data_IF_836416299026
#
_entry.id   IF_836416299026
#
_cell.length_a   1.000
_cell.length_b   1.000
_cell.length_c   1.000
_cell.angle_alpha   90.00
_cell.angle_beta   90.00
_cell.angle_gamma   90.00
#
_symmetry.space_group_name_H-M   'P 1'
#
loop_
_entity.id
_entity.type
_entity.pdbx_description
1 polymer ?
#
# COMPACT_ATOMS: atom_id res chain seq x y z
N UNK A 1 54.75 -11.01 10.71
CA UNK A 1 54.49 -11.29 9.56
C UNK A 1 55.75 -13.04 9.88
N UNK A 2 54.51 -13.80 9.45
CA UNK A 2 55.30 -15.10 9.36
C UNK A 2 55.96 -14.97 8.07
N UNK A 3 57.12 -15.88 7.97
CA UNK A 3 57.65 -16.11 6.79
C UNK A 3 57.08 -16.60 5.65
N UNK A 4 56.54 -15.88 4.88
CA UNK A 4 55.57 -16.43 3.70
C UNK A 4 56.90 -17.42 2.55
N UNK A 5 57.03 -18.21 2.72
CA UNK A 5 57.28 -19.44 1.87
C UNK A 5 58.16 -18.29 0.27
N UNK A 6 58.98 -18.15 -0.01
CA UNK A 6 59.84 -17.59 -1.60
C UNK A 6 58.72 -18.00 -2.53
N UNK A 7 58.03 -18.99 -2.33
CA UNK A 7 57.49 -19.83 -3.60
C UNK A 7 55.96 -19.25 -3.83
N UNK A 8 55.26 -18.75 -2.73
CA UNK A 8 54.11 -18.25 -2.66
C UNK A 8 54.28 -16.80 -2.82
N UNK A 9 55.58 -16.28 -2.40
CA UNK A 9 55.77 -14.68 -2.68
C UNK A 9 55.72 -14.60 -4.02
N UNK A 10 56.38 -15.58 -4.98
CA UNK A 10 56.67 -15.02 -6.00
C UNK A 10 55.36 -15.69 -7.04
N UNK A 11 54.59 -16.49 -6.54
CA UNK A 11 53.33 -16.97 -6.98
C UNK A 11 52.15 -15.22 -6.83
N UNK A 12 51.91 -14.47 -5.32
CA UNK A 12 51.43 -13.29 -5.11
C UNK A 12 51.63 -12.03 -6.30
N UNK A 13 52.95 -12.50 -6.69
CA UNK A 13 54.01 -11.26 -7.78
C UNK A 13 53.49 -11.19 -9.19
N UNK A 14 53.57 -12.46 -9.45
CA UNK A 14 52.56 -12.82 -10.72
C UNK A 14 51.25 -12.56 -10.93
N UNK A 15 50.32 -12.56 -9.41
CA UNK A 15 49.28 -12.71 -9.48
C UNK A 15 48.90 -11.00 -9.56
N UNK A 16 49.62 -10.52 -9.10
CA UNK A 16 49.49 -9.08 -8.66
C UNK A 16 49.56 -7.61 -10.05
N UNK A 17 50.07 -8.50 -11.34
CA UNK A 17 50.61 -7.86 -12.19
C UNK A 17 48.96 -7.80 -13.19
N UNK A 18 48.19 -8.74 -12.95
CA UNK A 18 46.38 -8.56 -13.12
C UNK A 18 45.53 -8.39 -12.87
N UNK A 19 46.15 -7.16 -11.04
CA UNK A 19 45.11 -6.96 -10.58
C UNK A 19 46.03 -5.24 -9.98
N UNK A 20 44.41 -4.81 -9.86
CA UNK A 20 44.85 -3.28 -9.93
C UNK A 20 44.71 -3.01 -8.19
N UNK A 21 44.90 -3.61 -7.57
CA UNK A 21 44.10 -3.19 -5.53
C UNK A 21 45.44 -4.34 -5.32
N UNK A 22 45.48 -4.02 -3.80
CA UNK A 22 46.33 -4.64 -3.07
C UNK A 22 46.12 -5.74 -2.30
N UNK A 23 46.75 -6.84 -3.16
CA UNK A 23 46.53 -8.34 -2.39
C UNK A 23 46.95 -8.55 -1.04
N UNK A 24 45.81 -8.89 -0.57
CA UNK A 24 46.33 -9.17 1.18
C UNK A 24 46.14 -10.56 1.42
N UNK A 25 46.59 -11.06 1.86
CA UNK A 25 47.29 -13.19 2.21
C UNK A 25 46.96 -13.34 4.10
N UNK A 26 45.67 -13.77 3.90
CA UNK A 26 45.90 -15.25 5.19
C UNK A 26 46.06 -16.64 5.15
N UNK A 27 46.78 -16.98 6.07
CA UNK A 27 46.93 -18.28 6.58
C UNK A 27 45.67 -19.21 7.10
N UNK A 28 45.65 -19.65 6.68
CA UNK A 28 45.30 -21.19 6.96
C UNK A 28 45.15 -22.83 6.53
N UNK A 29 45.86 -23.39 8.10
CA UNK A 29 46.32 -24.61 7.56
C UNK A 29 47.73 -24.38 6.71
N UNK A 30 47.97 -24.97 5.26
CA UNK A 30 49.06 -25.07 4.35
C UNK A 30 48.37 -23.88 3.24
N UNK A 31 47.47 -23.40 3.34
CA UNK A 31 47.39 -22.87 2.24
C UNK A 31 47.27 -20.90 2.41
N UNK A 32 47.46 -19.89 1.55
CA UNK A 32 47.17 -18.44 1.84
C UNK A 32 46.72 -18.30 1.49
N UNK A 33 44.75 -17.65 1.61
CA UNK A 33 44.59 -17.43 0.93
C UNK A 33 44.49 -15.76 0.55
N UNK A 34 44.44 -15.86 -0.67
CA UNK A 34 44.40 -14.14 -1.62
C UNK A 34 43.29 -13.54 -1.62
N UNK A 35 43.15 -12.43 -1.49
CA UNK A 35 41.87 -10.99 -1.23
C UNK A 35 42.69 -10.13 -2.15
N UNK A 36 41.72 -9.59 -3.22
CA UNK A 36 41.91 -8.07 -3.82
C UNK A 36 40.88 -7.34 -2.65
N UNK A 37 41.80 -6.40 -2.50
CA UNK A 37 41.38 -5.61 -1.35
C UNK A 37 41.59 -3.90 -1.61
N UNK A 38 40.64 -2.93 -1.23
CA UNK A 38 40.34 -1.69 -1.28
C UNK A 38 39.83 -0.59 -0.19
N UNK A 39 39.76 -0.06 0.29
CA UNK A 39 39.06 0.74 0.98
C UNK A 39 39.03 2.26 0.29
N UNK A 40 37.63 2.61 0.20
CA UNK A 40 37.26 3.87 -0.04
C UNK A 40 36.22 4.40 0.55
N UNK A 41 36.58 6.20 1.05
CA UNK A 41 35.91 6.66 1.86
C UNK A 41 34.60 6.80 1.12
N UNK A 42 33.10 6.93 2.20
CA UNK A 42 32.07 7.10 1.51
C UNK A 42 31.16 7.94 2.34
N UNK A 43 31.10 8.81 1.56
CA UNK A 43 30.78 10.28 2.00
C UNK A 43 29.59 10.29 2.97
N UNK A 44 28.64 9.06 2.46
CA UNK A 44 27.53 9.12 2.94
C UNK A 44 26.96 8.46 4.26
N UNK A 45 27.76 7.57 4.65
CA UNK A 45 28.27 6.66 5.74
C UNK A 45 29.55 7.37 6.67
N UNK A 46 29.79 8.33 6.12
CA UNK A 46 31.09 9.61 6.57
C UNK A 46 31.68 7.84 7.30
N UNK A 47 32.62 7.14 7.03
CA UNK A 47 33.27 5.85 7.02
C UNK A 47 33.78 5.74 6.04
N UNK A 48 35.55 4.88 6.23
CA UNK A 48 35.83 3.86 5.41
C UNK A 48 34.59 3.00 5.16
N UNK A 49 34.91 1.89 3.80
CA UNK A 49 34.17 0.93 3.58
C UNK A 49 35.68 0.07 3.15
N UNK A 50 35.34 -1.64 3.62
CA UNK A 50 36.51 -1.68 2.97
C UNK A 50 36.30 -2.87 1.84
N UNK A 51 36.69 -3.37 0.62
CA UNK A 51 35.66 -3.71 -0.18
C UNK A 51 36.91 -4.97 -0.27
N UNK A 52 36.20 -6.10 -0.41
CA UNK A 52 37.59 -7.44 -0.24
C UNK A 52 36.72 -8.48 -1.74
N UNK A 53 37.49 -8.91 -2.25
CA UNK A 53 37.59 -9.79 -3.36
C UNK A 53 37.96 -11.01 -3.47
N UNK A 54 37.48 -12.36 -3.22
CA UNK A 54 38.32 -13.50 -3.02
C UNK A 54 39.02 -13.87 -4.66
N UNK A 55 40.40 -14.38 -4.85
CA UNK A 55 40.81 -14.63 -5.91
C UNK A 55 41.19 -15.59 -5.74
N UNK A 56 41.57 -16.95 -4.73
CA UNK A 56 41.94 -18.18 -4.65
C UNK A 56 42.73 -17.86 -3.53
N UNK A 57 43.57 -19.35 -3.82
CA UNK A 57 44.61 -19.90 -2.44
C UNK A 57 45.56 -20.42 -2.90
N UNK A 58 46.95 -20.29 -2.48
CA UNK A 58 47.87 -20.48 -2.85
C UNK A 58 48.79 -21.60 -2.08
N UNK A 59 48.94 -22.95 -2.40
CA UNK A 59 49.37 -23.72 -1.36
C UNK A 59 51.08 -23.34 -1.05
N UNK A 60 51.67 -24.48 0.10
CA UNK A 60 53.13 -23.75 0.42
C UNK A 60 53.97 -23.75 -0.78
N UNK A 61 53.74 -24.37 -2.07
CA UNK A 61 54.80 -24.80 -3.35
C UNK A 61 54.96 -24.06 -3.72
N UNK A 62 53.83 -22.99 -3.70
CA UNK A 62 53.21 -22.25 -5.02
C UNK A 62 52.38 -22.48 -5.81
N UNK A 63 51.69 -23.28 -5.91
CA UNK A 63 50.61 -23.35 -7.04
C UNK A 63 49.21 -22.39 -6.77
N UNK A 64 48.72 -21.94 -7.34
CA UNK A 64 47.75 -21.22 -7.25
C UNK A 64 46.46 -22.10 -7.30
N UNK A 65 45.88 -22.09 -6.86
CA UNK A 65 44.48 -22.82 -6.84
C UNK A 65 43.42 -21.59 -6.96
N UNK A 66 42.95 -21.95 -8.64
CA UNK A 66 41.74 -21.02 -8.36
C UNK A 66 40.21 -21.27 -7.70
N UNK A 67 39.46 -20.63 -7.53
CA UNK A 67 38.13 -20.50 -6.99
C UNK A 67 37.22 -21.57 -7.44
N UNK A 68 37.25 -22.63 -6.41
CA UNK A 68 35.98 -23.56 -6.94
C UNK A 68 34.63 -23.46 -6.90
N UNK A 69 34.37 -22.49 -5.85
CA UNK A 69 33.27 -22.03 -5.87
C UNK A 69 33.08 -20.42 -5.55
N UNK A 70 32.15 -19.81 -6.24
CA UNK A 70 32.27 -17.96 -6.00
C UNK A 70 30.79 -18.02 -4.84
N UNK A 71 30.95 -16.71 -4.47
CA UNK A 71 29.71 -16.49 -3.35
C UNK A 71 28.85 -15.89 -4.52
N UNK A 72 27.73 -16.38 -4.50
CA UNK A 72 26.23 -15.84 -5.82
C UNK A 72 26.52 -14.51 -6.12
N UNK A 73 27.09 -13.36 -5.09
CA UNK A 73 27.54 -12.09 -4.88
C UNK A 73 28.83 -11.49 -5.82
N UNK A 74 29.52 -12.60 -5.75
CA UNK A 74 31.04 -12.38 -7.11
C UNK A 74 31.09 -13.26 -8.02
N UNK A 75 29.96 -13.97 -8.21
CA UNK A 75 29.92 -14.94 -9.55
C UNK A 75 30.11 -14.09 -10.31
N UNK A 76 30.61 -14.68 -11.61
CA UNK A 76 30.91 -13.91 -12.97
C UNK A 76 32.01 -12.51 -12.95
N UNK A 77 32.24 -12.67 -11.58
CA UNK A 77 33.13 -10.88 -11.50
C UNK A 77 34.17 -11.48 -11.54
N UNK A 78 35.35 -10.68 -12.29
CA UNK A 78 36.68 -10.85 -12.67
C UNK A 78 37.93 -10.03 -11.81
N UNK A 79 37.42 -8.88 -11.10
CA UNK A 79 38.33 -8.09 -10.86
C UNK A 79 37.73 -7.62 -9.35
N UNK A 80 38.18 -6.72 -8.58
CA UNK A 80 37.80 -6.21 -7.77
C UNK A 80 36.93 -4.57 -8.29
N UNK A 81 37.22 -4.31 -9.61
CA UNK A 81 36.73 -2.68 -10.05
C UNK A 81 35.29 -3.31 -10.65
N UNK A 82 35.09 -4.50 -11.29
CA UNK A 82 33.71 -4.76 -11.29
C UNK A 82 33.01 -5.45 -9.99
N UNK A 83 33.27 -5.76 -9.15
CA UNK A 83 32.93 -5.59 -7.94
C UNK A 83 32.16 -4.66 -7.41
N UNK A 84 33.10 -3.66 -6.93
CA UNK A 84 32.94 -2.22 -6.78
C UNK A 84 31.70 -1.28 -7.77
N UNK A 85 31.82 -1.87 -8.83
CA UNK A 85 31.26 -1.15 -9.55
C UNK A 85 29.57 -1.35 -9.19
N UNK A 86 29.50 -2.76 -9.27
CA UNK A 86 27.76 -3.65 -8.99
C UNK A 86 27.80 -2.99 -7.94
N UNK A 87 28.44 -3.38 -6.60
CA UNK A 87 27.79 -2.57 -5.30
C UNK A 87 27.85 -1.54 -4.94
N UNK A 88 28.15 -0.75 -5.89
CA UNK A 88 28.01 0.51 -5.80
C UNK A 88 26.50 0.85 -6.91
N UNK A 89 26.40 0.33 -7.58
CA UNK A 89 24.79 0.35 -8.43
C UNK A 89 23.86 -0.21 -7.21
N UNK A 90 23.93 -1.62 -7.13
CA UNK A 90 23.23 -2.11 -5.73
C UNK A 90 22.89 -0.93 -4.69
N UNK A 91 23.77 -0.70 -4.05
CA UNK A 91 23.49 0.62 -2.82
C UNK A 91 23.14 1.26 -3.48
N UNK A 92 23.06 2.20 -4.83
CA UNK A 92 22.46 3.59 -5.45
C UNK A 92 20.67 3.10 -5.65
N UNK A 93 20.67 1.84 -6.24
CA UNK A 93 19.42 1.24 -6.64
C UNK A 93 18.58 1.33 -5.01
N UNK A 94 19.93 0.49 -4.16
CA UNK A 94 18.40 0.76 -2.53
C UNK A 94 18.19 1.94 -2.02
N UNK A 95 19.31 2.65 -1.88
CA UNK A 95 19.43 4.46 -1.72
C UNK A 95 18.08 4.94 -2.65
N UNK A 96 17.49 4.74 -3.89
CA UNK A 96 16.49 4.90 -4.52
C UNK A 96 15.57 4.80 -4.37
N UNK A 97 15.38 3.15 -3.68
CA UNK A 97 13.95 2.43 -3.58
C UNK A 97 13.78 3.04 -2.18
N UNK A 98 14.53 3.05 -1.26
CA UNK A 98 14.20 3.67 -0.30
C UNK A 98 13.92 5.30 -0.28
N UNK A 99 14.20 5.81 -1.00
CA UNK A 99 14.02 7.22 -1.04
C UNK A 99 12.67 7.17 -1.52
N UNK A 100 12.58 6.42 -2.90
CA UNK A 100 11.35 6.69 -3.28
C UNK A 100 10.06 5.92 -2.39
N UNK A 101 9.87 5.03 -1.57
CA UNK A 101 8.83 4.50 -0.79
C UNK A 101 8.62 5.87 0.37
N UNK A 102 9.98 6.30 1.04
CA UNK A 102 9.95 7.51 1.87
C UNK A 102 9.36 8.33 1.70
N UNK A 103 9.31 8.96 -0.06
CA UNK A 103 8.39 9.86 -0.71
C UNK A 103 7.09 9.67 -0.52
N UNK A 104 6.64 8.22 -1.52
CA UNK A 104 5.35 7.60 -1.56
C UNK A 104 4.69 7.59 -0.04
N UNK A 105 5.50 7.50 0.99
CA UNK A 105 4.70 7.48 2.25
C UNK A 105 4.66 9.38 2.50
N UNK A 106 5.11 9.75 2.20
CA UNK A 106 4.87 11.21 2.52
C UNK A 106 3.93 12.15 1.93
N UNK A 107 3.96 11.72 0.36
CA UNK A 107 2.69 11.74 -0.61
C UNK A 107 1.42 11.36 -0.23
N UNK A 108 1.43 10.13 0.47
CA UNK A 108 -0.05 9.58 0.72
C UNK A 108 -0.43 9.93 2.21
N UNK A 109 0.24 10.44 2.58
CA UNK A 109 -0.30 10.84 3.97
C UNK A 109 -0.03 12.51 4.27
N UNK A 110 -0.03 13.45 3.34
CA UNK A 110 -0.35 14.62 3.05
C UNK A 110 0.18 15.06 1.85
N UNK A 111 -0.60 15.29 0.82
CA UNK A 111 0.30 15.02 -0.66
C UNK A 111 0.03 17.13 -0.63
N UNK A 112 -0.88 17.97 0.62
CA UNK A 112 -1.14 18.97 0.60
C UNK A 112 0.50 19.66 0.87
N UNK A 113 1.15 19.00 1.82
CA UNK A 113 2.12 19.64 2.16
C UNK A 113 3.11 20.44 1.52
N UNK A 114 3.42 21.75 1.74
CA UNK A 114 4.73 22.48 0.55
C UNK A 114 5.85 20.89 0.58
N UNK A 115 6.48 21.09 -1.00
CA UNK A 115 7.50 20.52 -0.97
C UNK A 115 8.70 20.31 -0.57
N UNK A 116 8.75 21.68 0.21
CA UNK A 116 9.72 22.11 0.76
C UNK A 116 9.93 21.53 2.15
N UNK A 117 8.62 21.19 3.25
CA UNK A 117 8.43 20.46 4.40
C UNK A 117 8.61 19.45 3.98
N UNK A 118 8.52 18.76 2.81
CA UNK A 118 8.69 16.95 2.62
C UNK A 118 10.21 17.13 2.48
N UNK A 119 10.75 18.14 1.85
CA UNK A 119 12.07 17.98 1.86
C UNK A 119 12.96 17.94 2.99
N UNK A 120 12.92 18.89 4.22
CA UNK A 120 12.96 18.97 5.16
C UNK A 120 12.81 17.57 6.12
N UNK A 121 11.78 17.12 5.83
CA UNK A 121 11.12 15.84 6.65
C UNK A 121 11.80 14.31 6.06
N UNK A 122 12.13 14.38 4.53
CA UNK A 122 12.97 13.36 4.13
C UNK A 122 14.69 13.80 4.25
N UNK A 123 15.17 14.72 4.65
CA UNK A 123 16.49 15.16 4.77
C UNK A 123 17.34 15.17 3.36
N UNK A 124 16.43 15.65 2.08
CA UNK A 124 16.37 15.83 0.84
C UNK A 124 16.53 17.19 0.49
N UNK A 125 17.13 17.32 -0.96
CA UNK A 125 17.16 18.87 -0.84
C UNK A 125 15.85 19.13 -1.57
N UNK A 126 14.98 20.34 -1.92
CA UNK A 126 13.78 20.66 -2.75
C UNK A 126 14.41 20.24 -4.10
N UNK A 127 15.09 20.45 -5.10
CA UNK A 127 15.51 20.22 -5.91
C UNK A 127 15.76 18.28 -6.86
N UNK A 128 15.78 17.76 -5.53
CA UNK A 128 15.79 16.39 -5.70
C UNK A 128 14.41 15.73 -5.84
N UNK A 129 13.92 16.71 -4.66
CA UNK A 129 12.79 15.92 -4.13
C UNK A 129 11.64 16.43 -5.29
N UNK A 130 11.00 17.16 -5.87
CA UNK A 130 10.32 18.12 -6.82
C UNK A 130 10.42 17.33 -7.81
N UNK A 131 11.69 17.13 -8.62
CA UNK A 131 11.49 16.22 -9.88
C UNK A 131 11.46 14.42 -9.45
N UNK A 132 11.22 14.30 -8.63
CA UNK A 132 10.96 12.96 -7.93
C UNK A 132 9.53 12.71 -8.08
N UNK A 133 9.22 13.72 -7.27
CA UNK A 133 7.54 13.77 -7.44
C UNK A 133 7.02 13.53 -8.61
N UNK A 134 7.13 14.48 -9.39
CA UNK A 134 6.95 14.33 -11.11
C UNK A 134 7.44 13.06 -11.46
N UNK A 135 8.15 12.61 -11.49
CA UNK A 135 8.62 10.66 -11.64
C UNK A 135 7.94 10.31 -11.06
N UNK A 136 7.58 9.74 -9.90
CA UNK A 136 6.69 9.22 -9.32
C UNK A 136 4.80 9.31 -9.81
N UNK A 137 4.42 10.47 -10.17
CA UNK A 137 3.35 10.99 -10.45
C UNK A 137 3.31 10.06 -12.13
N UNK A 138 4.41 10.15 -12.85
CA UNK A 138 4.07 9.65 -13.61
C UNK A 138 4.46 8.19 -14.00
N UNK A 139 5.20 7.48 -13.21
CA UNK A 139 5.77 6.35 -12.97
C UNK A 139 4.45 5.48 -12.43
N UNK A 140 3.70 5.92 -11.06
CA UNK A 140 2.44 5.20 -10.69
C UNK A 140 1.35 5.29 -11.43
N UNK A 141 1.23 6.91 -11.96
CA UNK A 141 -0.38 7.63 -12.42
C UNK A 141 -1.04 7.65 -11.14
N UNK A 142 -0.24 8.57 -10.53
CA UNK A 142 -0.89 9.31 -9.21
C UNK A 142 -1.61 10.21 -9.05
N UNK A 143 -3.20 10.14 -8.84
CA UNK A 143 -3.90 10.30 -8.52
C UNK A 143 -4.42 11.30 -6.84
N UNK A 144 -4.11 12.30 -6.87
CA UNK A 144 -4.72 12.72 -5.53
C UNK A 144 -6.10 12.94 -5.41
N UNK A 145 -6.95 12.69 -4.34
CA UNK A 145 -7.97 12.95 -3.56
C UNK A 145 -8.06 12.87 -2.20
N UNK A 146 -9.27 12.69 -1.86
CA UNK A 146 -9.63 12.88 -0.53
C UNK A 146 -10.17 11.20 0.13
N UNK A 147 -9.43 10.68 1.28
CA UNK A 147 -10.11 9.64 1.94
C UNK A 147 -11.14 10.23 3.00
N UNK A 148 -12.63 9.62 2.70
CA UNK A 148 -13.36 9.83 3.31
C UNK A 148 -13.84 8.66 4.35
N UNK A 149 -14.65 9.63 5.75
CA UNK A 149 -14.25 9.29 7.05
C UNK A 149 -15.81 8.43 7.18
N UNK A 150 -16.77 9.91 7.60
CA UNK A 150 -17.91 9.33 8.19
C UNK A 150 -18.78 10.07 6.89
N UNK A 151 -19.41 8.69 5.54
CA UNK A 151 -20.15 8.75 5.02
C UNK A 151 -21.95 9.20 5.55
N UNK A 152 -22.22 8.20 7.10
CA UNK A 152 -23.23 9.05 7.62
C UNK A 152 -23.44 10.05 7.78
N UNK A 153 -22.54 10.90 8.06
CA UNK A 153 -22.95 12.71 7.99
C UNK A 153 -23.72 13.06 6.64
N UNK A 154 -23.51 12.24 5.61
CA UNK A 154 -24.58 12.51 4.06
C UNK A 154 -25.70 11.78 4.30
N UNK A 155 -25.83 11.42 5.67
CA UNK A 155 -26.95 10.29 5.22
C UNK A 155 -26.52 8.86 4.44
N UNK A 156 -25.21 8.16 4.18
CA UNK A 156 -24.90 7.08 3.60
C UNK A 156 -24.32 6.31 4.42
N UNK A 157 -24.74 5.06 4.37
CA UNK A 157 -24.14 3.54 4.55
C UNK A 157 -23.09 3.03 3.72
N UNK A 158 -21.44 2.36 3.87
CA UNK A 158 -20.51 1.43 3.01
C UNK A 158 -21.68 0.03 3.73
N UNK A 159 -22.08 -0.66 1.91
CA UNK A 159 -21.97 -1.34 2.29
C UNK A 159 -21.07 -2.53 0.80
N UNK A 160 -21.11 -3.71 1.11
CA UNK A 160 -20.16 -4.71 0.25
C UNK A 160 -21.60 -6.11 -0.04
N UNK A 161 -21.37 -6.34 -1.61
CA UNK A 161 -22.34 -7.12 -1.87
C UNK A 161 -21.01 -8.47 -2.23
N UNK A 162 -21.19 -9.70 -2.64
CA UNK A 162 -20.12 -10.64 -2.99
C UNK A 162 -20.87 -12.01 -3.55
N UNK A 163 -21.07 -12.18 -5.09
CA UNK A 163 -21.40 -13.84 -5.50
C UNK A 163 -20.33 -14.68 -5.85
N UNK A 164 -21.04 -15.97 -5.79
CA UNK A 164 -20.44 -17.12 -6.01
C UNK A 164 -21.33 -17.75 -7.17
N UNK A 165 -21.11 -17.63 -8.49
CA UNK A 165 -21.84 -18.55 -9.43
C UNK A 165 -22.19 -19.99 -9.32
N UNK A 166 -23.06 -20.30 -9.28
CA UNK A 166 -22.53 -21.91 -9.71
C UNK A 166 -22.79 -22.31 -10.83
N UNK A 167 -23.56 -21.92 -11.65
CA UNK A 167 -23.59 -21.86 -13.34
C UNK A 167 -23.29 -21.29 -14.55
N UNK A 168 -23.89 -20.36 -15.32
CA UNK A 168 -23.84 -19.56 -16.31
C UNK A 168 -23.04 -18.17 -15.50
N UNK A 169 -22.18 -17.40 -15.87
CA UNK A 169 -21.60 -16.11 -15.66
C UNK A 169 -21.81 -15.13 -16.57
N UNK A 170 -22.05 -13.95 -15.92
CA UNK A 170 -22.84 -12.67 -16.24
C UNK A 170 -21.26 -12.35 -17.31
N UNK A 171 -21.70 -12.17 -18.45
CA UNK A 171 -21.11 -11.11 -19.54
C UNK A 171 -20.22 -9.82 -18.79
N UNK A 172 -19.18 -9.88 -19.02
CA UNK A 172 -18.17 -9.11 -17.55
C UNK A 172 -19.09 -7.00 -18.49
N UNK A 173 -18.56 -7.35 -19.97
CA UNK A 173 -18.76 -5.55 -20.66
C UNK A 173 -20.38 -5.33 -20.44
N UNK A 174 -21.29 -6.76 -20.26
CA UNK A 174 -22.95 -6.08 -19.81
C UNK A 174 -23.27 -5.50 -18.80
N UNK A 175 -22.76 -6.58 -17.87
CA UNK A 175 -22.64 -6.14 -16.37
C UNK A 175 -22.15 -4.72 -15.82
N UNK A 176 -20.82 -4.50 -16.34
CA UNK A 176 -19.80 -3.37 -16.40
C UNK A 176 -20.98 -1.98 -16.59
N UNK A 177 -21.83 -2.16 -18.08
CA UNK A 177 -22.59 -1.02 -18.07
C UNK A 177 -24.12 -0.69 -16.98
N UNK A 178 -24.27 -2.27 -16.81
CA UNK A 178 -25.28 -1.78 -15.62
C UNK A 178 -25.20 -1.50 -14.69
N UNK A 179 -23.87 -1.89 -13.76
CA UNK A 179 -23.45 -1.24 -12.56
C UNK A 179 -22.55 0.03 -12.55
N UNK A 180 -22.24 0.49 -13.81
CA UNK A 180 -21.89 1.91 -14.31
C UNK A 180 -23.01 3.09 -14.37
N UNK A 181 -23.88 2.36 -15.15
CA UNK A 181 -25.22 3.16 -14.55
C UNK A 181 -25.87 3.52 -13.45
N UNK A 182 -25.37 2.45 -12.41
CA UNK A 182 -26.15 3.03 -10.85
C UNK A 182 -24.37 3.86 -9.83
N UNK A 183 -24.96 4.78 -9.53
CA UNK A 183 -24.38 5.86 -8.96
C UNK A 183 -24.32 5.75 -7.65
N UNK A 184 -25.07 4.54 -6.86
CA UNK A 184 -24.31 3.91 -5.65
C UNK A 184 -23.43 3.07 -5.65
N UNK A 185 -23.10 2.15 -6.55
CA UNK A 185 -22.19 1.49 -6.42
C UNK A 185 -20.77 2.08 -6.65
N UNK A 186 -19.86 2.18 -6.24
CA UNK A 186 -18.74 2.66 -6.03
C UNK A 186 -17.39 1.83 -6.37
N UNK A 187 -17.69 0.61 -6.01
CA UNK A 187 -16.56 -0.20 -6.57
C UNK A 187 -16.88 -1.51 -7.20
N UNK A 188 -16.10 -2.25 -8.03
CA UNK A 188 -17.01 -3.50 -8.73
C UNK A 188 -16.11 -4.37 -9.66
N UNK A 189 -16.10 -5.57 -9.25
CA UNK A 189 -15.00 -6.20 -10.07
C UNK A 189 -15.23 -7.30 -9.91
N UNK A 190 -14.41 -8.36 -11.30
CA UNK A 190 -15.04 -9.98 -11.56
C UNK A 190 -13.68 -10.68 -10.40
N UNK A 191 -13.81 -11.39 -10.28
CA UNK A 191 -12.49 -12.08 -9.60
C UNK A 191 -11.81 -13.96 -10.01
N UNK A 192 -11.06 -14.24 -9.60
CA UNK A 192 -10.97 -15.46 -9.78
C UNK A 192 -10.42 -16.59 -8.49
N UNK A 193 -11.53 -17.55 -8.02
CA UNK A 193 -11.65 -17.83 -6.75
C UNK A 193 -12.58 -18.27 -5.73
N UNK A 194 -12.62 -17.66 -5.05
CA UNK A 194 -13.79 -18.56 -3.91
C UNK A 194 -15.33 -17.82 -3.94
N UNK A 195 -15.07 -16.37 -4.63
CA UNK A 195 -15.82 -15.71 -5.26
C UNK A 195 -15.71 -15.13 -6.72
N UNK A 196 -16.93 -14.88 -7.39
CA UNK A 196 -16.38 -14.52 -8.88
C UNK A 196 -16.88 -13.37 -8.39
N UNK A 197 -17.72 -12.14 -8.39
CA UNK A 197 -18.15 -10.94 -8.26
C UNK A 197 -17.99 -9.95 -6.72
N UNK A 198 -17.69 -9.33 -7.03
CA UNK A 198 -17.31 -7.91 -5.68
C UNK A 198 -17.61 -6.66 -5.84
N UNK A 199 -18.81 -6.04 -4.88
CA UNK A 199 -19.65 -4.56 -4.93
C UNK A 199 -18.97 -4.04 -4.20
N UNK A 200 -18.77 -2.83 -4.09
CA UNK A 200 -18.51 -1.89 -2.75
C UNK A 200 -19.71 -0.54 -2.98
N UNK A 201 -20.42 -0.60 -2.58
CA UNK A 201 -21.61 0.30 -2.86
C UNK A 201 -22.23 1.09 -1.42
N UNK A 202 -22.54 2.58 -1.92
CA UNK A 202 -23.42 2.66 -0.48
C UNK A 202 -24.83 3.29 -0.36
N UNK A 203 -25.52 3.14 0.62
CA UNK A 203 -26.97 3.09 0.40
C UNK A 203 -27.63 4.11 1.82
N UNK A 204 -28.62 4.46 2.29
CA UNK A 204 -29.20 5.38 3.22
C UNK A 204 -29.28 4.29 4.15
N UNK A 205 -29.76 3.09 4.06
CA UNK A 205 -29.98 2.67 5.27
C UNK A 205 -29.57 1.18 4.37
N UNK A 206 -29.65 -0.43 5.74
CA UNK A 206 -29.93 -1.91 5.15
C UNK A 206 -30.93 -1.96 3.90
N UNK A 207 -32.37 -1.31 4.52
CA UNK A 207 -32.93 -2.17 2.77
C UNK A 207 -33.14 -1.64 2.20
N UNK A 208 -32.48 -0.25 1.75
CA UNK A 208 -32.18 0.42 0.80
C UNK A 208 -30.83 -0.20 0.10
N UNK A 209 -30.25 -0.55 0.88
CA UNK A 209 -29.06 -1.84 0.37
C UNK A 209 -29.54 -2.93 -0.18
N UNK A 210 -30.49 -3.48 0.59
CA UNK A 210 -30.96 -4.81 0.02
C UNK A 210 -31.46 -5.09 -1.03
N UNK A 211 -32.64 -3.71 -0.89
CA UNK A 211 -33.31 -3.68 -2.74
C UNK A 211 -32.31 -3.54 -3.51
N UNK A 212 -31.49 -2.54 -3.73
CA UNK A 212 -30.45 -2.50 -4.34
C UNK A 212 -29.84 -3.86 -4.82
N UNK A 213 -29.42 -4.60 -4.56
CA UNK A 213 -29.30 -5.89 -4.99
C UNK A 213 -29.39 -6.52 -5.47
N UNK A 214 -31.14 -6.78 -4.44
CA UNK A 214 -32.15 -7.49 -5.55
C UNK A 214 -32.74 -7.08 -7.00
N UNK A 215 -32.65 -5.74 -7.24
CA UNK A 215 -32.84 -5.04 -8.10
C UNK A 215 -31.87 -5.54 -9.41
N UNK A 216 -30.43 -5.72 -8.63
CA UNK A 216 -29.25 -5.65 -9.55
C UNK A 216 -29.61 -7.32 -10.04
N UNK A 217 -30.01 -7.80 -9.53
CA UNK A 217 -30.35 -9.49 -9.51
C UNK A 217 -31.27 -10.04 -10.48
N UNK A 218 -32.25 -9.03 -10.92
CA UNK A 218 -33.31 -9.05 -11.37
C UNK A 218 -33.45 -8.48 -13.36
N UNK A 219 -31.80 -7.75 -12.94
CA UNK A 219 -31.17 -7.54 -14.10
C UNK A 219 -31.12 -8.70 -15.32
N UNK A 220 -31.09 -8.67 -16.78
CA UNK A 220 -31.03 -9.63 -17.59
C UNK A 220 -29.79 -10.39 -17.71
N UNK A 221 -28.08 -9.54 -17.03
CA UNK A 221 -27.30 -10.22 -17.27
C UNK A 221 -27.16 -11.07 -16.17
N UNK A 222 -28.24 -11.20 -14.94
CA UNK A 222 -27.68 -11.47 -13.70
C UNK A 222 -28.96 -12.45 -13.71
N UNK A 223 -30.01 -12.61 -14.05
CA UNK A 223 -31.40 -13.01 -13.92
C UNK A 223 -30.99 -14.41 -14.30
N UNK A 224 -30.20 -14.90 -15.13
CA UNK A 224 -30.10 -16.46 -15.46
C UNK A 224 -28.87 -17.03 -14.85
N UNK A 225 -27.97 -16.31 -13.92
CA UNK A 225 -26.96 -16.72 -13.19
C UNK A 225 -27.49 -17.14 -11.64
N UNK A 226 -27.25 -18.37 -11.76
CA UNK A 226 -27.53 -18.90 -10.60
C UNK A 226 -26.11 -18.86 -9.82
N UNK A 227 -26.41 -18.55 -8.74
CA UNK A 227 -25.53 -18.09 -7.61
C UNK A 227 -25.62 -17.60 -5.83
N UNK A 228 -24.78 -17.94 -5.57
CA UNK A 228 -24.99 -17.91 -3.57
C UNK A 228 -24.58 -15.90 -3.41
N UNK A 229 -25.37 -15.40 -2.85
CA UNK A 229 -25.21 -14.03 -2.81
C UNK A 229 -25.35 -13.58 -1.34
N UNK A 230 -24.14 -12.63 -1.05
CA UNK A 230 -24.28 -12.14 0.69
C UNK A 230 -23.59 -10.79 0.55
N UNK A 231 -24.46 -9.77 1.25
CA UNK A 231 -24.00 -8.74 1.34
C UNK A 231 -24.45 -7.82 2.86
N UNK A 232 -23.70 -7.07 3.05
CA UNK A 232 -23.51 -7.09 4.48
C UNK A 232 -23.01 -5.52 4.38
N UNK A 233 -23.36 -4.66 5.99
CA UNK A 233 -22.41 -3.26 6.13
C UNK A 233 -20.90 -3.88 6.39
N UNK A 234 -20.09 -2.80 6.30
CA UNK A 234 -18.88 -2.83 6.37
C UNK A 234 -18.06 -1.82 7.26
N UNK A 235 -17.21 -1.75 8.18
CA UNK A 235 -16.57 -0.41 8.93
C UNK A 235 -15.24 -0.50 8.00
N UNK A 236 -14.65 0.55 7.61
CA UNK A 236 -13.26 0.67 7.37
C UNK A 236 -12.42 0.51 8.28
N UNK A 237 -11.50 -0.32 8.30
CA UNK A 237 -10.03 0.02 9.27
C UNK A 237 -9.17 0.67 8.59
N UNK A 238 -8.72 0.29 7.67
CA UNK A 238 -7.11 0.58 7.03
C UNK A 238 -7.60 0.65 5.68
N UNK A 239 -6.42 2.00 4.84
CA UNK A 239 -7.29 1.92 3.62
C UNK A 239 -8.16 2.42 3.46
N UNK A 240 -9.04 3.04 2.16
CA UNK A 240 -9.88 3.54 1.39
C UNK A 240 -10.58 3.06 0.06
N UNK A 241 -11.36 3.18 -0.31
CA UNK A 241 -12.48 2.99 -1.52
C UNK A 241 -12.74 4.82 -2.15
N UNK A 242 -11.92 4.72 -2.99
CA UNK A 242 -12.32 6.25 -3.63
C UNK A 242 -13.12 6.81 -4.13
N UNK A 243 -14.08 7.50 -3.47
CA UNK A 243 -15.35 7.70 -4.27
C UNK A 243 -15.64 7.44 -6.00
N UNK A 244 -16.31 7.55 -6.73
CA UNK A 244 -16.75 7.93 -7.91
C UNK A 244 -17.42 9.08 -8.02
N UNK A 245 -17.07 9.45 -8.88
CA UNK A 245 -17.26 11.44 -9.33
C UNK A 245 -19.04 11.14 -9.53
N UNK A 246 -19.75 9.73 -9.90
CA UNK A 246 -20.89 9.81 -10.01
C UNK A 246 -22.24 9.68 -9.08
N UNK A 247 -21.19 9.44 -7.49
CA UNK A 247 -21.77 9.82 -6.38
C UNK A 247 -22.03 11.03 -5.94
N UNK A 248 -21.55 12.36 -6.23
CA UNK A 248 -21.54 13.53 -6.14
C UNK A 248 -22.92 14.32 -6.81
N UNK A 249 -23.25 13.22 -7.43
CA UNK A 249 -24.43 13.72 -8.28
C UNK A 249 -26.03 13.50 -7.34
N UNK A 250 -25.72 12.49 -6.48
CA UNK A 250 -26.53 11.83 -5.36
C UNK A 250 -26.88 12.81 -4.61
N UNK A 251 -25.45 13.44 -4.01
CA UNK A 251 -25.05 14.35 -3.19
C UNK A 251 -25.36 16.27 -3.46
N UNK A 252 -25.33 15.72 -4.60
CA UNK A 252 -26.40 17.27 -5.11
C UNK A 252 -27.34 17.23 -5.07
N UNK A 253 -28.64 16.17 -4.42
CA UNK A 253 -29.62 16.46 -4.54
C UNK A 253 -30.29 16.66 -2.96
N UNK A 254 -28.97 16.44 -2.02
CA UNK A 254 -28.58 17.03 -0.80
C UNK A 254 -28.22 18.18 -0.58
N UNK A 255 -28.10 19.10 -1.27
CA UNK A 255 -27.62 20.47 -0.97
C UNK A 255 -28.52 21.18 -0.57
N UNK A 256 -28.46 21.42 0.68
CA UNK A 256 -29.49 22.58 1.18
C UNK A 256 -29.42 24.16 1.42
N UNK A 257 -30.53 24.34 0.76
CA UNK A 257 -30.90 25.95 0.68
C UNK A 257 -31.91 26.40 1.61
N UNK A 258 -32.07 27.67 2.52
CA UNK A 258 -33.07 28.20 2.93
C UNK A 258 -33.62 28.99 2.55
N UNK A 259 -34.99 27.98 2.76
CA UNK A 259 -36.23 28.24 1.83
C UNK A 259 -37.32 28.76 3.26
N UNK A 260 -38.38 29.48 2.98
CA UNK A 260 -39.75 29.62 4.43
C UNK A 260 -40.22 28.16 4.57
N UNK A 261 -40.32 27.39 3.87
CA UNK A 261 -40.86 25.71 3.81
C UNK A 261 -39.78 24.84 5.01
N UNK A 262 -38.11 25.24 4.69
CA UNK A 262 -37.30 24.27 5.57
C UNK A 262 -36.57 25.63 5.49
N UNK A 263 -36.36 26.54 7.21
CA UNK A 263 -35.48 27.20 7.79
C UNK A 263 -34.27 26.31 8.21
N UNK A 264 -34.33 25.11 8.12
CA UNK A 264 -32.93 24.59 8.93
C UNK A 264 -32.98 23.53 8.31
N UNK A 265 -31.43 22.98 8.21
CA UNK A 265 -30.93 21.79 7.86
C UNK A 265 -31.33 20.27 8.20
N UNK A 266 -32.03 20.00 7.33
CA UNK A 266 -31.83 17.98 7.94
C UNK A 266 -30.81 17.35 7.45
N UNK A 267 -30.94 15.95 8.75
CA UNK A 267 -30.13 15.40 8.78
C UNK A 267 -29.83 15.22 7.22
N UNK A 268 -27.94 14.68 7.07
CA UNK A 268 -27.93 14.00 5.55
C UNK A 268 -27.92 15.15 4.60
N UNK A 269 -28.48 16.20 5.07
CA UNK A 269 -28.37 17.60 3.80
C UNK A 269 -27.16 18.39 4.26
N UNK A 270 -26.14 18.72 2.89
CA UNK A 270 -25.05 19.40 2.83
C UNK A 270 -25.30 21.29 2.73
N UNK A 271 -24.17 22.13 2.81
CA UNK A 271 -24.21 23.04 2.32
C UNK A 271 -23.65 23.08 0.93
N UNK A 272 -24.12 24.17 0.08
CA UNK A 272 -23.39 24.28 -1.07
C UNK A 272 -21.71 24.81 -0.88
N UNK A 273 -21.15 24.84 -0.37
CA UNK A 273 -19.67 24.90 -0.02
C UNK A 273 -19.04 23.97 0.54
N UNK A 274 -19.77 22.55 1.27
CA UNK A 274 -19.48 21.19 1.81
C UNK A 274 -19.50 20.45 0.33
N UNK A 275 -20.31 20.45 -0.31
CA UNK A 275 -20.81 19.58 -1.48
C UNK A 275 -19.49 20.38 -2.07
N UNK A 276 -19.26 21.56 -2.70
CA UNK A 276 -18.31 22.01 -3.58
C UNK A 276 -16.80 21.92 -3.03
N UNK A 277 -16.38 21.98 -1.94
CA UNK A 277 -14.88 21.30 -1.42
C UNK A 277 -14.99 19.65 -1.31
N UNK A 278 -15.68 19.31 -0.85
CA UNK A 278 -15.88 17.50 -1.50
C UNK A 278 -16.06 17.10 -2.88
N UNK A 279 -16.39 17.43 -3.50
CA UNK A 279 -16.64 17.06 -4.94
C UNK A 279 -15.05 17.43 -5.66
N UNK A 280 -14.71 18.72 -5.76
CA UNK A 280 -13.38 19.24 -5.89
C UNK A 280 -11.63 18.05 -5.52
N UNK A 281 -12.01 18.17 -4.22
CA UNK A 281 -10.92 17.69 -3.65
C UNK A 281 -11.39 16.13 -3.88
N UNK A 282 -12.31 15.71 -4.29
CA UNK A 282 -12.39 14.33 -4.37
C UNK A 282 -11.33 14.15 -6.00
N UNK A 283 -11.76 14.96 -6.94
CA UNK A 283 -11.32 14.50 -8.21
C UNK A 283 -9.96 14.86 -8.37
N UNK A 284 -9.42 15.93 -7.08
CA UNK A 284 -7.97 16.55 -7.48
C UNK A 284 -7.90 17.03 -5.35
N UNK A 285 -7.17 16.29 -5.16
CA UNK A 285 -7.16 16.25 -3.67
C UNK A 285 -5.99 17.78 -3.11
N UNK A 286 -5.57 17.76 -4.31
CA UNK A 286 -4.65 18.90 -4.53
C UNK A 286 -4.82 20.43 -4.75
N UNK A 287 -6.53 20.55 -5.69
CA UNK A 287 -7.02 21.76 -6.08
C UNK A 287 -6.44 22.79 -5.32
N UNK A 288 -6.69 23.71 -5.90
CA UNK A 288 -6.18 25.20 -5.20
C UNK A 288 -7.78 25.29 -4.30
N UNK A 289 -8.17 25.96 -3.31
CA UNK A 289 -8.86 26.28 -2.72
C UNK A 289 -10.23 27.86 -3.03
N UNK A 290 -9.01 29.06 -3.90
CA UNK A 290 -9.29 29.89 -4.28
C UNK A 290 -10.18 29.46 -6.26
N UNK A 291 -9.50 28.47 -6.77
CA UNK A 291 -10.55 28.12 -7.49
C UNK A 291 -11.27 27.78 -7.22
N UNK A 292 -11.73 26.93 -6.32
CA UNK A 292 -12.93 25.95 -5.95
C UNK A 292 -14.29 27.06 -5.68
N UNK A 293 -13.56 28.59 -4.36
CA UNK A 293 -14.36 29.39 -3.94
C UNK A 293 -15.11 30.02 -5.59
N UNK A 294 -14.39 30.57 -6.63
CA UNK A 294 -14.21 30.52 -7.93
C UNK A 294 -15.65 30.29 -8.98
N UNK A 295 -15.23 28.69 -8.84
CA UNK A 295 -15.66 27.88 -9.80
C UNK A 295 -17.54 27.92 -9.33
N UNK A 296 -17.70 28.07 -7.78
CA UNK A 296 -18.91 27.93 -7.23
C UNK A 296 -19.36 29.29 -6.55
N UNK A 297 -18.66 30.16 -7.14
CA UNK A 297 -19.01 31.53 -6.54
C UNK A 297 -19.36 31.57 -4.92
N UNK A 298 -18.15 30.94 -4.29
CA UNK A 298 -18.26 31.31 -3.25
C UNK A 298 -17.39 32.42 -2.44
N UNK A 299 -17.57 33.05 -0.96
CA UNK A 299 -16.53 33.95 -0.68
C UNK A 299 -15.38 33.15 -0.54
N UNK A 300 -14.32 34.47 -0.78
CA UNK A 300 -12.65 34.17 -0.78
C UNK A 300 -12.50 33.55 0.42
N UNK A 301 -12.11 32.28 0.31
CA UNK A 301 -11.61 32.02 1.39
C UNK A 301 -12.38 30.85 2.15
N UNK A 302 -13.39 30.35 1.47
CA UNK A 302 -14.40 29.49 1.65
C UNK A 302 -13.97 28.48 1.95
N UNK A 303 -13.77 27.87 0.89
CA UNK A 303 -13.26 26.23 0.62
C UNK A 303 -12.22 26.02 1.23
N UNK A 304 -11.22 26.48 1.91
CA UNK A 304 -10.03 26.49 2.72
C UNK A 304 -11.14 26.60 4.14
N UNK A 305 -11.26 27.57 4.51
CA UNK A 305 -12.41 27.08 6.02
C UNK A 305 -12.93 25.80 6.26
N UNK A 306 -13.47 25.84 4.88
CA UNK A 306 -14.63 23.98 4.91
C UNK A 306 -13.77 23.28 4.46
N UNK A 307 -12.99 22.94 4.49
CA UNK A 307 -11.71 21.87 4.40
C UNK A 307 -11.41 21.37 5.81
N UNK A 308 -10.90 22.60 6.52
CA UNK A 308 -10.35 22.15 7.59
C UNK A 308 -11.38 21.87 8.51
N UNK A 309 -12.88 22.64 8.38
CA UNK A 309 -14.28 22.27 9.27
C UNK A 309 -14.91 20.54 9.21
N UNK A 310 -14.27 20.47 7.51
CA UNK A 310 -14.62 19.05 7.13
C UNK A 310 -13.71 17.86 7.84
N UNK A 311 -12.42 18.33 8.23
CA UNK A 311 -11.39 17.39 9.04
C UNK A 311 -11.96 17.32 10.22
N UNK A 312 -12.04 18.61 10.85
CA UNK A 312 -12.83 18.44 12.28
C UNK A 312 -13.82 17.90 12.60
N UNK A 313 -14.81 17.91 11.68
CA UNK A 313 -16.17 16.74 11.61
C UNK A 313 -16.02 15.80 11.07
N UNK A 314 -14.53 14.96 10.58
CA UNK A 314 -14.26 13.69 10.27
C UNK A 314 -15.18 13.22 9.14
N UNK A 315 -15.15 14.08 8.21
CA UNK A 315 -15.73 13.81 6.97
C UNK A 315 -14.84 13.95 5.97
N UNK A 316 -13.81 14.41 6.20
CA UNK A 316 -12.44 14.15 5.48
C UNK A 316 -11.36 13.66 6.16
N UNK A 317 -11.09 12.71 6.19
CA UNK A 317 -9.92 12.16 7.19
C UNK A 317 -8.65 13.14 6.58
N UNK A 318 -8.38 12.93 5.29
CA UNK A 318 -6.35 13.33 4.60
C UNK A 318 -7.34 13.69 3.20
N UNK A 319 -5.65 14.88 2.65
CA UNK A 319 -5.14 14.65 1.52
C UNK A 319 -4.94 13.28 0.84
N UNK A 320 -4.77 12.84 0.08
CA UNK A 320 -4.09 11.31 0.06
C UNK A 320 -4.10 11.33 -1.55
N UNK A 321 -3.73 9.91 -1.74
CA UNK A 321 -3.51 9.84 -3.12
C UNK A 321 -4.20 8.35 -3.73
N UNK A 322 -4.03 8.29 -4.94
CA UNK A 322 -4.05 6.66 -5.06
C UNK A 322 -3.36 6.42 -6.57
N UNK A 323 -3.09 5.50 -6.82
CA UNK A 323 -1.92 4.69 -7.92
C UNK A 323 -2.84 3.98 -8.99
N UNK A 324 -2.72 4.76 -9.98
CA UNK A 324 -3.26 3.59 -11.00
C UNK A 324 -2.29 2.45 -12.25
N UNK A 325 -1.06 2.80 -12.19
CA UNK A 325 0.00 1.88 -12.44
C UNK A 325 1.16 1.28 -11.14
N UNK A 326 0.34 0.54 -10.13
CA UNK A 326 1.31 -0.10 -9.24
C UNK A 326 2.10 -0.86 -9.25
N UNK A 327 3.22 -1.25 -8.95
CA UNK A 327 4.52 -2.55 -10.00
C UNK A 327 4.09 -3.82 -9.64
N UNK A 328 2.33 -4.14 -9.35
CA UNK A 328 1.95 -5.60 -8.58
C UNK A 328 2.10 -6.77 -9.96
N UNK A 329 1.80 -7.84 -9.86
CA UNK A 329 1.46 -8.78 -10.44
C UNK A 329 -0.25 -8.91 -10.51
N UNK A 330 -0.69 -9.26 -9.36
CA UNK A 330 -1.95 -9.00 -9.09
C UNK A 330 -2.83 -8.50 -8.09
N UNK A 331 -4.17 -8.48 -7.43
CA UNK A 331 -4.51 -8.19 -6.75
C UNK A 331 -5.39 -9.21 -6.09
N UNK A 332 -5.04 -9.48 -4.89
CA UNK A 332 -6.06 -10.58 -3.77
C UNK A 332 -7.26 -9.77 -3.17
N UNK A 333 -8.50 -10.09 -3.07
CA UNK A 333 -9.71 -10.08 -1.72
C UNK A 333 -9.49 -11.69 -1.15
N UNK A 334 -9.51 -11.04 0.08
CA UNK A 334 -9.19 -11.74 0.93
C UNK A 334 -10.35 -11.89 2.51
N UNK A 335 -11.48 -12.79 1.99
CA UNK A 335 -12.50 -12.91 3.24
C UNK A 335 -12.13 -13.96 4.48
N UNK A 336 -11.86 -13.22 5.37
CA UNK A 336 -11.72 -13.51 6.66
C UNK A 336 -12.97 -14.34 7.39
N UNK A 337 -13.76 -14.66 7.72
CA UNK A 337 -14.67 -15.10 8.79
C UNK A 337 -14.69 -15.37 9.69
N UNK A 338 -15.04 -15.01 11.03
CA UNK A 338 -14.82 -15.59 12.05
C UNK A 338 -15.67 -16.46 12.84
N UNK A 339 -15.19 -17.41 12.94
CA UNK A 339 -15.99 -18.70 13.36
C UNK A 339 -15.82 -18.60 15.14
N UNK A 340 -14.65 -18.68 15.85
CA UNK A 340 -14.54 -18.46 17.34
C UNK A 340 -14.22 -17.41 18.10
N UNK A 341 -14.57 -16.34 18.24
CA UNK A 341 -13.84 -14.88 18.71
C UNK A 341 -13.14 -14.73 19.79
N UNK A 342 -13.88 -15.80 20.76
CA UNK A 342 -12.81 -16.34 21.74
C UNK A 342 -11.20 -16.20 21.31
N UNK A 343 -11.24 -17.49 20.26
CA UNK A 343 -9.74 -17.64 19.85
C UNK A 343 -8.93 -16.27 19.01
N UNK A 344 -9.91 -15.98 18.75
CA UNK A 344 -9.32 -14.35 17.37
C UNK A 344 -9.22 -13.11 18.83
N UNK A 345 -9.81 -13.16 19.18
CA UNK A 345 -9.40 -12.24 20.53
C UNK A 345 -8.52 -12.35 21.41
N UNK A 346 -8.17 -13.83 21.86
CA UNK A 346 -6.50 -13.99 22.45
C UNK A 346 -5.40 -13.24 21.63
N UNK A 347 -5.62 -13.24 20.46
CA UNK A 347 -4.54 -13.15 19.51
C UNK A 347 -4.66 -11.38 18.70
N UNK A 348 -5.67 -10.86 19.06
CA UNK A 348 -5.62 -9.10 18.66
C UNK A 348 -4.80 -8.58 18.45
N UNK A 349 -3.66 -8.84 19.31
CA UNK A 349 -3.08 -7.61 19.22
C UNK A 349 -2.01 -7.97 18.21
N UNK A 350 -1.32 -9.56 18.18
CA UNK A 350 -0.68 -9.94 16.48
C UNK A 350 -0.99 -9.40 15.31
N UNK A 351 -2.60 -9.86 14.94
CA UNK A 351 -3.20 -9.65 14.14
C UNK A 351 -3.38 -7.94 13.60
N UNK A 352 -3.69 -6.92 14.78
CA UNK A 352 -3.59 -5.46 14.35
C UNK A 352 -2.19 -5.21 14.47
N UNK A 353 -0.81 -5.65 14.61
CA UNK A 353 0.61 -6.14 14.29
C UNK A 353 0.81 -6.58 13.12
N UNK A 354 0.35 -7.49 12.36
CA UNK A 354 0.02 -7.93 11.24
C UNK A 354 -0.31 -6.95 10.04
N UNK A 355 -1.61 -6.36 10.28
CA UNK A 355 -1.98 -5.25 9.28
C UNK A 355 -1.32 -4.03 9.03
N UNK A 356 -0.39 -3.70 10.04
CA UNK A 356 0.50 -2.43 10.25
C UNK A 356 1.54 -2.43 9.74
N UNK A 357 1.95 -3.95 9.81
CA UNK A 357 3.37 -4.19 9.56
C UNK A 357 3.77 -3.62 7.82
N UNK A 358 4.76 -2.90 8.04
CA UNK A 358 5.40 -2.20 6.82
C UNK A 358 6.53 -2.93 5.84
N UNK A 359 5.71 -3.52 4.66
CA UNK A 359 6.78 -4.09 3.40
C UNK A 359 7.79 -2.89 3.22
N UNK A 360 9.25 -3.26 2.82
CA UNK A 360 9.68 -2.42 1.54
C UNK A 360 9.43 -2.21 0.31
N UNK A 361 8.29 -1.99 0.16
CA UNK A 361 7.48 -1.89 -1.24
C UNK A 361 6.75 -0.92 -1.57
N UNK A 362 6.01 -0.10 -2.92
CA UNK A 362 5.78 0.86 -2.77
C UNK A 362 4.55 1.05 -2.18
N UNK A 363 3.80 -0.31 -1.81
CA UNK A 363 2.64 -0.09 -1.57
C UNK A 363 2.18 -0.31 0.13
N UNK A 364 1.48 -0.47 1.01
CA UNK A 364 1.26 -1.22 2.11
C UNK A 364 1.20 -2.92 1.80
N UNK A 365 1.19 -3.16 2.92
CA UNK A 365 0.24 -4.77 2.81
C UNK A 365 -0.75 -4.78 2.53
N UNK A 366 -2.01 -4.29 3.17
CA UNK A 366 -3.03 -4.34 2.42
C UNK A 366 -3.44 -2.74 2.30
N UNK A 367 -4.21 -2.68 1.24
CA UNK A 367 -4.61 -1.67 0.44
C UNK A 367 -6.09 -0.77 0.84
N UNK A 368 -7.02 -2.38 1.75
CA UNK A 368 -8.03 -1.87 2.05
C UNK A 368 -7.93 -3.01 3.35
N UNK A 369 -8.58 -2.54 4.14
CA UNK A 369 -9.01 -3.72 5.85
C UNK A 369 -10.30 -3.45 6.33
N UNK A 370 -11.12 -3.86 6.49
CA UNK A 370 -12.47 -3.56 7.07
C UNK A 370 -13.13 -4.69 7.17
N UNK A 371 -13.94 -4.30 8.76
CA UNK A 371 -14.77 -5.03 9.61
C UNK A 371 -15.92 -5.67 8.71
N UNK A 372 -16.81 -6.73 8.71
CA UNK A 372 -18.05 -7.12 7.76
C UNK A 372 -18.87 -7.50 9.20
N UNK A 373 -19.93 -6.95 9.24
CA UNK A 373 -21.20 -7.64 10.04
C UNK A 373 -21.71 -9.06 9.70
N UNK A 374 -21.63 -9.65 8.72
CA UNK A 374 -22.72 -10.43 8.35
C UNK A 374 -21.88 -11.50 6.92
N UNK A 375 -21.65 -12.65 7.27
CA UNK A 375 -20.96 -13.42 8.42
C UNK A 375 -20.12 -12.39 9.08
N UNK A 376 -19.55 -11.98 10.47
CA UNK A 376 -18.62 -11.56 11.61
C UNK A 376 -17.27 -11.99 10.77
N UNK A 377 -16.76 -10.96 10.45
CA UNK A 377 -15.52 -11.41 9.40
C UNK A 377 -14.62 -9.72 9.18
N UNK A 378 -13.47 -10.19 8.46
CA UNK A 378 -12.83 -8.92 8.02
C UNK A 378 -12.49 -9.19 6.31
N UNK A 379 -12.49 -8.24 5.59
CA UNK A 379 -12.43 -7.90 4.28
C UNK A 379 -11.00 -7.49 3.78
N UNK A 380 -10.10 -8.42 3.64
CA UNK A 380 -8.54 -7.84 2.79
C UNK A 380 -8.53 -7.21 1.68
N UNK A 381 -7.99 -6.42 1.27
CA UNK A 381 -7.63 -6.40 -0.25
C UNK A 381 -5.99 -6.24 -0.23
N UNK A 382 -5.30 -7.03 -0.84
CA UNK A 382 -3.84 -7.26 -1.15
C UNK A 382 -2.85 -7.23 -2.80
N UNK A 383 -1.77 -6.38 -2.06
CA UNK A 383 -1.21 -6.25 -3.56
C UNK A 383 -0.50 -7.22 -3.57
N UNK A 384 -0.32 -8.54 -5.08
CA UNK A 384 0.58 -9.52 -5.00
C UNK A 384 1.82 -8.99 -5.91
N UNK A 385 2.79 -8.96 -5.26
CA UNK A 385 4.07 -9.17 -6.40
C UNK A 385 4.46 -10.49 -6.68
N UNK A 386 4.59 -11.38 -6.44
CA UNK A 386 5.30 -12.39 -7.04
C UNK A 386 3.70 -13.45 -6.77
N UNK A 387 4.95 -14.61 -7.34
CA UNK A 387 4.12 -15.97 -7.22
C UNK A 387 4.10 -16.46 -6.15
N UNK A 388 2.83 -17.25 -5.62
CA UNK A 388 3.04 -18.08 -4.37
C UNK A 388 3.07 -17.07 -3.01
N UNK A 389 2.62 -15.51 -2.75
CA UNK A 389 2.27 -14.77 -2.10
C UNK A 389 1.10 -14.72 -1.71
N UNK A 390 0.03 -14.76 -2.17
CA UNK A 390 -1.32 -14.33 -2.03
C UNK A 390 -1.17 -16.28 -0.81
N UNK A 391 -0.89 -17.77 -0.50
CA UNK A 391 -0.55 -18.28 -0.18
C UNK A 391 0.20 -18.20 1.31
N UNK A 392 1.48 -17.64 1.06
CA UNK A 392 2.12 -17.65 2.03
C UNK A 392 1.35 -16.16 2.90
N UNK A 393 0.56 -15.30 2.82
CA UNK A 393 0.08 -14.17 3.21
C UNK A 393 -1.04 -15.62 3.78
N UNK A 394 -1.95 -16.00 2.96
CA UNK A 394 -3.21 -16.94 3.55
C UNK A 394 -2.99 -17.64 5.08
N UNK A 395 -1.63 -18.18 4.84
CA UNK A 395 -1.23 -19.31 5.99
C UNK A 395 -0.02 -18.39 7.01
N UNK A 396 0.20 -16.73 7.23
CA UNK A 396 0.23 -16.04 7.67
C UNK A 396 -0.92 -15.50 8.41
N UNK A 397 -2.01 -15.40 7.75
CA UNK A 397 -3.33 -15.03 8.34
C UNK A 397 -3.81 -16.03 9.45
N UNK A 398 -4.27 -17.50 8.86
CA UNK A 398 -4.01 -19.01 9.92
C UNK A 398 -3.03 -18.86 10.45
N UNK A 399 -2.35 -18.82 10.42
CA UNK A 399 -0.88 -18.99 11.86
C UNK A 399 -1.31 -17.73 12.91
N UNK A 400 -1.45 -16.78 12.95
CA UNK A 400 -1.78 -15.66 13.63
C UNK A 400 -3.14 -15.48 13.97
N UNK A 401 -4.46 -16.26 13.80
CA UNK A 401 -5.78 -16.09 14.12
C UNK A 401 -6.42 -17.69 13.95
N UNK A 402 -6.85 -18.48 15.31
CA UNK A 402 -7.52 -19.27 15.59
C UNK A 402 -8.81 -18.95 15.38
N UNK A 403 -9.65 -20.31 14.68
CA UNK A 403 -10.88 -19.64 14.74
C UNK A 403 -11.38 -19.13 13.50
N UNK A 404 -11.00 -19.00 12.00
CA UNK A 404 -11.09 -18.32 11.02
C UNK A 404 -11.28 -19.25 9.76
N UNK A 405 -12.17 -18.81 9.15
CA UNK A 405 -12.02 -19.40 7.51
C UNK A 405 -11.59 -18.37 6.65
N UNK A 406 -11.07 -18.30 5.31
CA UNK A 406 -10.41 -17.87 4.48
C UNK A 406 -11.05 -18.11 3.49
N UNK A 407 -11.44 -17.38 2.61
CA UNK A 407 -11.84 -17.07 1.39
C UNK A 407 -11.09 -16.35 0.43
N UNK A 408 -9.93 -16.80 -0.53
CA UNK A 408 -9.45 -15.58 -1.15
C UNK A 408 -9.86 -15.81 -2.87
N UNK A 409 -9.89 -14.56 -3.02
CA UNK A 409 -9.79 -14.31 -4.98
C UNK A 409 -8.93 -13.65 -5.83
N UNK A 410 -8.56 -13.93 -7.03
CA UNK A 410 -7.83 -12.47 -7.34
C UNK A 410 -8.77 -12.07 -8.36
N UNK A 411 -8.78 -10.98 -8.22
CA UNK A 411 -9.43 -9.39 -9.35
C UNK A 411 -8.36 -9.65 -10.26
N UNK A 412 -9.91 -10.19 -11.85
CA UNK A 412 -9.51 -10.67 -13.19
C UNK A 412 -9.56 -9.49 -13.98
N UNK A 413 -10.96 -8.87 -13.14
CA UNK A 413 -11.63 -7.38 -13.90
C UNK A 413 -11.75 -6.47 -13.09
N UNK A 414 -11.36 -5.49 -13.36
CA UNK A 414 -12.27 -4.01 -13.03
C UNK A 414 -13.90 -3.59 -13.71
N UNK A 415 -15.04 -3.62 -13.22
CA UNK A 415 -16.06 -3.09 -14.08
C UNK A 415 -15.71 -1.72 -13.50
N UNK A 416 -15.96 -1.25 -12.35
CA UNK A 416 -16.22 0.50 -11.96
C UNK A 416 -15.40 0.89 -10.51
N UNK A 417 -15.16 1.91 -10.78
CA UNK A 417 -14.46 2.15 -9.62
C UNK A 417 -13.00 2.35 -9.53
N UNK A 418 -12.08 2.42 -8.04
CA UNK A 418 -10.87 2.19 -8.07
C UNK A 418 -10.28 1.47 -7.05
N UNK A 419 -9.08 1.27 -6.96
CA UNK A 419 -8.76 0.27 -5.31
C UNK A 419 -7.40 1.75 -4.83
N UNK A 420 -7.70 2.14 -3.80
CA UNK A 420 -6.51 2.92 -2.98
C UNK A 420 -5.22 2.67 -2.72
N UNK A 421 -4.80 2.43 -3.83
CA UNK A 421 -3.17 1.98 -4.55
C UNK A 421 -2.46 3.01 -3.85
N UNK A 422 -1.92 2.92 -2.27
CA UNK A 422 -0.59 3.99 -1.74
C UNK A 422 0.16 3.28 -0.50
N UNK A 423 1.02 4.12 -0.66
CA UNK A 423 1.83 3.66 0.69
C UNK A 423 1.73 4.59 1.66
N UNK A 424 0.85 4.43 2.71
CA UNK A 424 0.46 5.14 3.51
C UNK A 424 1.45 4.76 4.57
N UNK A 425 1.67 5.58 5.69
CA UNK A 425 2.41 5.97 6.62
C UNK A 425 1.25 5.28 7.74
N UNK A 426 1.55 4.18 8.48
CA UNK A 426 0.66 3.20 9.16
C UNK A 426 0.53 3.70 10.64
N UNK A 427 1.51 4.33 11.50
CA UNK A 427 1.42 5.01 12.08
C UNK A 427 0.43 5.84 12.46
N UNK A 428 -0.17 6.62 11.20
CA UNK A 428 -1.21 7.62 11.40
C UNK A 428 -2.55 6.88 10.98
N UNK A 429 -2.72 5.45 11.01
CA UNK A 429 -3.92 4.87 10.89
C UNK A 429 -4.78 4.31 12.11
N UNK A 430 -5.86 4.40 11.79
CA UNK A 430 -6.79 4.10 12.95
C UNK A 430 -6.30 2.43 13.76
N UNK A 431 -5.81 1.86 12.87
CA UNK A 431 -5.15 0.52 13.14
C UNK A 431 -4.11 0.62 14.49
N UNK A 432 -3.27 1.77 13.95
CA UNK A 432 -2.12 1.63 14.93
C UNK A 432 -2.84 2.75 16.15
N UNK A 433 -3.97 3.45 15.59
CA UNK A 433 -4.61 4.56 17.27
C UNK A 433 -5.24 2.98 18.04
N UNK A 434 -5.31 2.34 17.37
CA UNK A 434 -6.16 1.62 18.29
C UNK A 434 -4.84 0.25 19.03
N UNK A 435 -4.25 -0.27 18.24
CA UNK A 435 -2.64 -1.19 18.91
C UNK A 435 -2.43 -0.25 20.14
N UNK A 436 -1.95 1.09 20.14
CA UNK A 436 -1.51 2.06 21.08
C UNK A 436 -2.01 1.93 22.05
N UNK A 437 -3.91 2.11 21.77
CA UNK A 437 -4.62 1.90 23.36
C UNK A 437 -4.66 0.81 24.05
N UNK A 438 -4.52 -0.60 23.46
CA UNK A 438 -4.25 -1.89 24.08
C UNK A 438 -3.11 -1.79 24.96
N UNK A 439 -2.31 -1.49 24.11
CA UNK A 439 -0.95 -1.23 24.71
C UNK A 439 -0.74 -0.26 26.33
N UNK A 440 -1.53 0.91 26.32
CA UNK A 440 -1.61 1.85 27.42
C UNK A 440 -2.55 1.06 28.60
N UNK A 441 -3.58 0.48 28.34
CA UNK A 441 -4.73 -0.60 29.22
C UNK A 441 -3.68 -1.60 29.51
N UNK A 442 -2.93 -1.90 28.66
CA UNK A 442 -1.93 -3.64 29.55
C UNK A 442 -0.88 -3.14 30.19
N UNK A 443 -0.57 -1.56 30.19
CA UNK A 443 1.03 -0.99 31.06
C UNK A 443 0.07 -0.31 32.61
N UNK A 444 -1.24 0.20 32.19
CA UNK A 444 -1.74 0.66 34.01
C UNK A 444 -1.88 -0.42 34.59
N UNK A 445 -2.36 -1.76 34.35
CA UNK A 445 -2.83 -2.54 35.44
C UNK A 445 -1.84 -2.82 36.44
N UNK A 446 -1.87 -2.35 37.79
CA UNK A 446 -0.47 -2.61 38.51
C UNK A 446 -0.59 -3.69 39.77
N UNK A 447 -1.44 -4.62 39.12
CA UNK A 447 -2.17 -5.80 40.16
C UNK A 447 -1.07 -6.92 39.31
N UNK A 448 -0.10 -7.06 38.74
CA UNK A 448 0.63 -8.32 39.02
C UNK A 448 2.40 -8.19 38.73
N UNK A 449 2.39 -7.61 39.96
CA UNK A 449 3.96 -7.52 40.18
C UNK A 449 3.54 -8.52 42.01
#
# INVERSE_FOLDING_TARGET
MEDIPEAVLNAITELKKGHNHHIEVHKRGEYYYLFETTSKWMAEAQARKKFSLYIGKVSSTGKLIQPIRKRDSTKGMRNLDEYMNTSNWEERERIRQHNEISLLKELSTNPRDSVSQISERLGLSYSVVYPWIKRLEEKYGIHYTIEHVFLNNFGFYRFFAVAKFTGKRPDPEALKKIIEGNKHMQLAFLTRGAYDLFIFFLAPDPVSAENMIYALRLEPVLADCSGIWYSSYFTQGMGYIPLREEFFDLLKERIWSRTKEQPRRKLGQIFLREFATLKELNSNGMADFSEIDKKYGLKKGSAQYTYHKLIEDNMIFRATLTMDKPPIKDTAVIMVTQIDIGKINARRREWLTDVIWEKDTPLNKYIFNGDVGSPYGVIRIAPIYNDGELEKLENNILNISKGIEIGSSIISKMLVGRLGYRKIDTTKTWTYEALSKENESQGSNPKSR
#
